data_IF_134704715301
#
_entry.id   IF_134704715301
#
_cell.length_a   1.000
_cell.length_b   1.000
_cell.length_c   1.000
_cell.angle_alpha   90.00
_cell.angle_beta   90.00
_cell.angle_gamma   90.00
#
_symmetry.space_group_name_H-M   'P 1'
#
loop_
_entity.id
_entity.type
_entity.pdbx_description
1 polymer ?
#
# COMPACT_ATOMS: atom_id res chain seq x y z
N UNK A 1 -2.98 3.67 -16.66
CA UNK A 1 -2.43 5.22 -16.57
C UNK A 1 -0.99 5.65 -16.19
N UNK A 2 -0.28 6.56 -16.45
CA UNK A 2 0.89 7.09 -16.03
C UNK A 2 0.86 6.84 -14.67
N UNK A 3 0.26 7.92 -14.03
CA UNK A 3 -0.18 7.82 -12.44
C UNK A 3 -0.22 6.66 -11.57
N UNK A 4 -1.08 5.85 -11.80
CA UNK A 4 -0.99 4.70 -11.77
C UNK A 4 0.35 3.47 -11.52
N UNK A 5 0.92 3.62 -12.59
CA UNK A 5 2.20 2.98 -13.37
C UNK A 5 3.21 3.58 -11.97
N UNK A 6 3.34 4.81 -11.81
CA UNK A 6 4.69 5.28 -10.70
C UNK A 6 3.91 4.93 -9.74
N UNK A 7 2.79 4.92 -8.92
CA UNK A 7 2.74 4.29 -7.69
C UNK A 7 2.89 3.02 -7.50
N UNK A 8 2.67 1.77 -8.20
CA UNK A 8 2.87 0.77 -8.60
C UNK A 8 4.57 0.21 -8.52
N UNK A 9 5.52 1.54 -9.06
CA UNK A 9 6.73 1.31 -8.78
C UNK A 9 7.05 1.65 -7.85
N UNK A 10 6.48 2.69 -6.94
CA UNK A 10 6.57 3.37 -5.63
C UNK A 10 6.52 2.43 -4.41
N UNK A 11 5.60 1.50 -5.03
CA UNK A 11 5.34 0.50 -4.18
C UNK A 11 6.30 -0.94 -4.00
N UNK A 12 6.75 -0.56 -5.14
CA UNK A 12 7.57 -1.97 -5.26
C UNK A 12 8.64 -1.46 -4.47
N UNK A 13 9.34 -0.15 -4.53
CA UNK A 13 10.39 0.57 -4.38
C UNK A 13 10.72 0.48 -2.74
N UNK A 14 9.67 0.87 -2.72
CA UNK A 14 9.34 1.31 -0.54
C UNK A 14 9.06 -0.47 -0.21
N UNK A 15 8.85 -0.97 -0.55
CA UNK A 15 8.91 -2.51 0.37
C UNK A 15 10.54 -3.20 0.26
N UNK A 16 11.04 -3.04 -1.05
CA UNK A 16 11.97 -3.26 -1.65
C UNK A 16 13.35 -2.41 -0.32
N UNK A 17 13.29 -1.52 0.02
CA UNK A 17 13.87 -0.55 0.46
C UNK A 17 14.58 -0.97 1.88
N UNK A 18 15.28 -0.29 2.61
CA UNK A 18 16.06 -0.89 4.09
C UNK A 18 15.15 -0.31 5.11
N UNK A 19 13.97 0.52 4.64
CA UNK A 19 12.88 0.91 5.85
C UNK A 19 12.10 -0.27 5.81
N UNK A 20 11.51 -0.94 5.12
CA UNK A 20 10.49 -2.31 5.53
C UNK A 20 11.51 -3.47 6.34
N UNK A 21 10.10 -3.75 6.78
CA UNK A 21 10.63 -4.95 8.19
C UNK A 21 10.39 -6.27 7.63
N UNK A 22 10.26 -7.52 8.13
CA UNK A 22 9.77 -8.93 7.67
C UNK A 22 10.03 -8.92 5.79
N UNK A 23 11.49 -9.06 5.64
CA UNK A 23 11.83 -9.16 4.34
C UNK A 23 11.65 -10.27 4.13
N UNK A 24 11.08 -11.63 4.26
CA UNK A 24 11.35 -13.01 3.73
C UNK A 24 9.92 -12.76 2.54
N UNK A 25 10.70 -13.25 1.22
CA UNK A 25 10.28 -12.95 0.19
C UNK A 25 8.58 -13.27 0.03
N UNK A 26 8.29 -14.41 0.92
CA UNK A 26 6.36 -14.39 1.11
C UNK A 26 5.85 -13.53 1.35
N UNK A 27 6.40 -12.55 2.41
CA UNK A 27 6.10 -11.20 3.26
C UNK A 27 5.76 -10.39 2.65
N UNK A 28 7.39 -9.70 1.46
CA UNK A 28 7.10 -8.94 0.87
C UNK A 28 6.46 -8.96 -0.01
N UNK A 29 6.25 -10.30 -0.50
CA UNK A 29 5.03 -10.61 -1.57
C UNK A 29 3.56 -10.61 -0.98
N UNK A 30 3.41 -10.64 -0.23
CA UNK A 30 2.03 -10.94 0.25
C UNK A 30 1.56 -8.95 0.63
N UNK A 31 2.94 -8.74 1.36
CA UNK A 31 2.40 -7.01 1.36
C UNK A 31 2.18 -6.07 0.76
N UNK A 32 3.31 -6.59 -1.11
CA UNK A 32 3.23 -6.12 -2.26
C UNK A 32 1.99 -5.98 -2.46
N UNK A 33 1.48 -7.33 -2.78
CA UNK A 33 -0.14 -7.24 -3.35
C UNK A 33 -1.12 -6.80 -2.55
N UNK A 34 -1.28 -6.76 -1.23
CA UNK A 34 -2.10 -6.17 -0.61
C UNK A 34 -2.19 -4.34 -0.68
N UNK A 35 -0.93 -3.60 -0.59
CA UNK A 35 -0.82 -2.48 -1.44
C UNK A 35 -1.38 -2.29 -2.29
N UNK A 36 -1.13 -3.05 -3.42
CA UNK A 36 -1.73 -2.75 -4.90
C UNK A 36 -3.04 -2.73 -4.95
N UNK A 37 -3.52 -3.27 -4.13
CA UNK A 37 -5.06 -3.47 -3.82
C UNK A 37 -5.64 -2.57 -3.65
N UNK A 38 -5.05 -1.85 -2.77
CA UNK A 38 -5.21 -0.28 -1.87
C UNK A 38 -5.95 0.73 -2.63
N UNK A 39 -7.25 1.48 -3.00
CA UNK A 39 -8.18 2.65 -3.48
C UNK A 39 -6.89 3.62 -2.65
N UNK A 40 -6.69 4.39 -3.84
CA UNK A 40 -6.05 5.69 -3.33
C UNK A 40 -7.09 6.88 -3.23
N UNK A 41 -8.55 6.51 -3.40
CA UNK A 41 -9.34 7.71 -3.65
C UNK A 41 -10.40 7.02 -2.80
N UNK A 42 -10.42 6.23 -1.88
CA UNK A 42 -11.58 5.42 -1.31
C UNK A 42 -11.20 4.86 0.31
N UNK A 43 -11.91 5.18 1.47
CA UNK A 43 -11.38 4.31 2.49
C UNK A 43 -12.43 3.49 2.66
N UNK A 44 -11.64 2.37 2.89
CA UNK A 44 -12.23 0.88 3.41
C UNK A 44 -11.65 1.00 4.81
N UNK A 45 -12.30 -0.02 5.72
CA UNK A 45 -12.32 -0.93 6.69
C UNK A 45 -11.15 -1.90 6.09
N UNK A 46 -10.59 -2.79 7.00
CA UNK A 46 -9.71 -3.81 6.41
C UNK A 46 -10.45 -4.78 5.96
N UNK A 47 -11.87 -5.70 6.76
CA UNK A 47 -12.66 -6.76 5.90
C UNK A 47 -13.12 -6.35 5.05
N UNK A 48 -13.99 -4.59 4.84
CA UNK A 48 -14.67 -4.77 3.42
C UNK A 48 -13.43 -4.61 2.25
N UNK A 49 -12.02 -4.02 2.54
CA UNK A 49 -11.19 -4.14 1.33
C UNK A 49 -10.82 -5.81 1.29
N UNK A 50 -10.39 -6.94 1.93
CA UNK A 50 -10.24 -7.82 2.41
C UNK A 50 -11.44 -8.49 0.79
N UNK A 51 -12.57 -8.48 1.69
CA UNK A 51 -13.81 -8.98 0.68
C UNK A 51 -14.02 -7.92 -0.66
N UNK A 52 -13.66 -6.88 -0.57
CA UNK A 52 -14.24 -6.62 -2.42
C UNK A 52 -12.94 -7.07 -2.79
N UNK A 53 -12.01 -7.56 -2.78
CA UNK A 53 -10.87 -8.07 -3.31
C UNK A 53 -10.70 -9.54 -3.59
N UNK A 54 -11.00 -10.19 -4.69
CA UNK A 54 -10.93 -11.82 -4.57
C UNK A 54 -9.41 -11.85 -4.58
N UNK A 55 -8.32 -11.42 -5.02
CA UNK A 55 -7.26 -11.70 -5.07
C UNK A 55 -6.74 -11.65 -3.18
N UNK A 56 -7.07 -10.22 -2.73
CA UNK A 56 -6.62 -10.32 -1.43
C UNK A 56 -7.74 -11.75 -0.73
N UNK A 57 -8.95 -11.60 -0.70
CA UNK A 57 -9.04 -13.04 0.13
C UNK A 57 -8.77 -14.44 -0.36
N UNK A 58 -8.32 -14.17 -1.25
CA UNK A 58 -7.93 -15.43 -1.47
C UNK A 58 -6.38 -15.35 -1.10
N UNK A 59 -5.61 -14.43 -1.20
CA UNK A 59 -4.15 -14.14 -0.08
C UNK A 59 -4.76 -14.30 1.20
N UNK A 60 -5.15 -13.81 1.87
CA UNK A 60 -5.05 -14.07 3.21
C UNK A 60 -6.42 -15.19 4.07
N UNK A 61 -6.98 -16.02 3.13
CA UNK A 61 -7.96 -16.57 3.84
C UNK A 61 -7.12 -17.73 4.70
N UNK A 62 -5.94 -18.18 4.48
CA UNK A 62 -5.45 -19.35 5.85
C UNK A 62 -4.43 -18.19 6.47
N UNK A 63 -4.71 -17.36 6.86
CA UNK A 63 -3.95 -16.34 7.39
C UNK A 63 -4.92 -15.91 8.50
N UNK A 64 -4.04 -16.07 9.98
CA UNK A 64 -4.74 -15.00 11.26
C UNK A 64 -5.25 -13.51 10.27
N UNK A 65 -6.48 -12.89 11.35
CA UNK A 65 -6.00 -11.53 11.58
C UNK A 65 -5.60 -10.55 11.98
N UNK A 66 -4.24 -11.47 12.87
CA UNK A 66 -3.18 -10.80 13.95
C UNK A 66 -2.39 -10.53 12.45
N UNK A 67 -2.07 -11.62 11.47
CA UNK A 67 -1.13 -11.59 10.11
C UNK A 67 -1.97 -10.22 9.39
N UNK A 68 -3.14 -9.98 9.16
CA UNK A 68 -3.36 -9.18 8.24
C UNK A 68 -3.34 -7.99 8.89
N UNK A 69 -3.63 -7.22 10.17
CA UNK A 69 -3.33 -6.50 10.72
C UNK A 69 -1.69 -5.54 10.80
N UNK A 70 -1.53 -6.85 11.28
CA UNK A 70 1.07 -6.78 10.71
C UNK A 70 0.72 -6.20 9.41
N UNK A 71 0.54 -6.15 8.76
CA UNK A 71 0.87 -5.94 7.32
C UNK A 71 -0.25 -4.81 6.83
N UNK A 72 -1.57 -4.52 7.72
CA UNK A 72 -1.83 -3.39 7.35
C UNK A 72 -0.97 -2.10 8.40
N UNK A 73 -0.26 -2.37 9.20
CA UNK A 73 0.40 -1.44 10.38
C UNK A 73 1.60 -0.90 9.63
N UNK A 74 2.38 -2.42 8.99
CA UNK A 74 3.56 -1.82 8.46
C UNK A 74 3.24 -1.13 7.11
N UNK A 75 2.64 -1.21 6.28
CA UNK A 75 2.27 -0.32 5.21
C UNK A 75 2.03 1.11 5.29
N UNK A 76 1.27 1.46 6.89
CA UNK A 76 1.07 2.55 7.48
C UNK A 76 1.89 3.04 7.99
N UNK A 77 3.30 2.05 8.81
CA UNK A 77 4.44 2.87 9.12
C UNK A 77 5.42 3.30 7.69
N UNK A 78 5.28 2.46 6.93
CA UNK A 78 5.95 2.85 5.38
C UNK A 78 5.34 4.59 5.09
N UNK A 79 4.20 4.71 5.17
CA UNK A 79 3.78 5.72 4.53
C UNK A 79 2.75 5.79 3.59
N UNK A 80 2.52 4.03 2.93
CA UNK A 80 1.59 3.39 1.55
C UNK A 80 0.93 3.79 1.94
N UNK A 81 -0.15 3.85 3.31
CA UNK A 81 -1.01 3.76 3.31
C UNK A 81 -1.71 4.92 4.42
N UNK A 82 -3.01 5.55 4.87
CA UNK A 82 -3.26 5.96 5.93
C UNK A 82 -4.18 5.77 6.25
N UNK A 83 -4.63 5.91 7.72
CA UNK A 83 -5.39 5.39 8.84
C UNK A 83 -6.25 6.61 9.08
N UNK A 84 -7.98 6.37 8.93
CA UNK A 84 -8.57 7.60 9.74
C UNK A 84 -10.01 6.82 10.60
N UNK A 85 -9.88 6.54 11.71
CA UNK A 85 -10.75 5.78 12.26
C UNK A 85 -11.44 4.60 11.71
N UNK A 86 -9.95 3.71 11.90
CA UNK A 86 -10.43 2.66 11.33
C UNK A 86 -10.37 2.08 10.40
N UNK A 87 -10.57 3.20 9.39
CA UNK A 87 -10.08 2.84 7.68
C UNK A 87 -9.51 3.60 6.81
N UNK A 88 -9.21 2.95 5.67
CA UNK A 88 -7.52 3.07 5.14
C UNK A 88 -7.75 3.00 3.98
N UNK A 89 -7.00 3.76 3.34
CA UNK A 89 -6.64 4.39 2.01
C UNK A 89 -5.41 4.22 1.15
N UNK A 90 -4.78 4.27 0.28
CA UNK A 90 -3.77 4.21 -0.44
C UNK A 90 -3.31 5.37 -0.26
N UNK A 91 -2.05 6.36 -0.07
CA UNK A 91 -1.39 7.55 0.20
C UNK A 91 -0.09 7.48 -1.10
N UNK A 92 -1.16 8.05 -2.10
CA UNK A 92 -0.74 8.33 -3.11
C UNK A 92 0.23 10.09 -3.46
N UNK A 93 -0.19 11.14 -2.02
CA UNK A 93 0.93 11.99 -2.07
C UNK A 93 1.79 11.56 -1.70
N UNK A 94 2.29 11.02 -0.65
CA UNK A 94 3.57 10.34 -0.51
C UNK A 94 4.46 10.39 -1.33
N UNK A 95 3.82 9.44 -2.44
CA UNK A 95 4.67 9.39 -3.65
C UNK A 95 4.91 10.93 -4.40
N UNK A 96 3.56 11.60 -4.69
CA UNK A 96 4.01 13.22 -5.32
C UNK A 96 4.73 13.86 -4.66
N UNK A 97 4.85 13.11 -3.56
CA UNK A 97 6.14 14.29 -3.12
C UNK A 97 7.56 13.82 -3.46
N UNK A 98 7.61 12.98 -4.38
CA UNK A 98 8.68 12.45 -4.30
C UNK A 98 9.45 12.48 -6.11
N UNK A 99 8.29 12.97 -6.40
CA UNK A 99 8.49 13.36 -8.21
C UNK A 99 8.94 14.33 -8.81
N UNK A 100 10.01 14.02 -9.70
CA UNK A 100 10.92 15.26 -10.06
C UNK A 100 9.95 16.59 -10.88
N UNK A 101 8.94 15.99 -11.45
CA UNK A 101 7.94 16.49 -12.47
C UNK A 101 7.03 17.42 -11.66
N UNK A 102 7.19 17.58 -10.50
CA UNK A 102 6.39 18.14 -9.70
C UNK A 102 7.05 19.75 -9.60
N UNK A 103 8.19 19.47 -9.47
CA UNK A 103 9.11 20.66 -9.23
C UNK A 103 9.34 21.68 -11.12
N UNK A 104 9.27 20.60 -12.00
CA UNK A 104 9.31 21.41 -13.03
C UNK A 104 8.08 21.96 -13.44
N UNK A 105 6.85 21.60 -13.16
CA UNK A 105 5.75 21.92 -13.29
C UNK A 105 5.29 23.17 -12.46
N UNK A 106 5.97 23.27 -11.39
CA UNK A 106 5.65 24.49 -10.12
C UNK A 106 6.39 25.49 -10.78
N UNK A 107 7.70 25.61 -11.80
CA UNK A 107 8.37 26.57 -12.51
C UNK A 107 7.34 27.28 -13.52
N UNK A 108 6.16 26.68 -14.15
CA UNK A 108 5.80 27.15 -14.88
C UNK A 108 4.78 28.22 -14.64
#
# INVERSE_FOLDING_TARGET
NLLEMSWHKFIYDVLDSKKATGKTRAIVKRRRTLALQFPVDKWNTPDDLVMSSGILAKEYVRLSPTTLMRDFAELERLGLIVNEKDKYKGNIEIMRGYMPMRKTKLKI
#
